data_IF_237189296206
#
_entry.id   IF_237189296206
#
_cell.length_a   1.000
_cell.length_b   1.000
_cell.length_c   1.000
_cell.angle_alpha   90.00
_cell.angle_beta   90.00
_cell.angle_gamma   90.00
#
_symmetry.space_group_name_H-M   'P 1'
#
loop_
_entity.id
_entity.type
_entity.pdbx_description
1 polymer ?
#
# COMPACT_ATOMS: atom_id res chain seq x y z
N UNK A 1 11.50 8.27 -15.07
CA UNK A 1 10.53 7.58 -16.10
C UNK A 1 8.95 7.59 -15.38
N UNK A 2 8.29 9.18 -15.69
CA UNK A 2 7.11 9.56 -14.73
C UNK A 2 5.82 9.63 -15.81
N UNK A 3 6.10 8.54 -16.86
CA UNK A 3 5.86 8.21 -18.07
C UNK A 3 4.27 7.08 -17.93
N UNK A 4 4.23 6.30 -16.95
CA UNK A 4 2.88 5.45 -17.21
C UNK A 4 1.94 5.75 -16.29
N UNK A 5 1.95 6.78 -15.07
CA UNK A 5 1.18 7.48 -14.78
C UNK A 5 0.56 8.82 -15.83
N UNK A 6 1.36 8.95 -15.80
CA UNK A 6 1.21 10.68 -17.25
C UNK A 6 0.24 10.19 -18.52
N UNK A 7 0.65 8.90 -18.76
CA UNK A 7 0.03 8.27 -20.37
C UNK A 7 -1.98 7.63 -19.97
N UNK A 8 -1.45 7.29 -18.73
CA UNK A 8 -2.82 6.82 -18.31
C UNK A 8 -3.76 7.82 -18.07
N UNK A 9 -3.56 9.04 -17.92
CA UNK A 9 -4.64 10.31 -18.03
C UNK A 9 -4.40 10.98 -19.19
N UNK A 10 -2.95 10.81 -19.92
CA UNK A 10 -3.01 11.68 -21.26
C UNK A 10 -3.67 11.03 -22.19
N UNK A 11 -3.90 9.98 -22.26
CA UNK A 11 -4.43 9.33 -23.23
C UNK A 11 -6.30 9.20 -22.96
N UNK A 12 -6.56 9.55 -22.15
CA UNK A 12 -7.96 9.34 -22.00
C UNK A 12 -8.75 10.72 -23.29
N UNK A 13 -8.73 10.48 -24.33
CA UNK A 13 -9.43 11.13 -25.64
C UNK A 13 -10.57 10.96 -25.48
N UNK A 14 -11.56 10.10 -24.87
CA UNK A 14 -12.84 9.78 -24.59
C UNK A 14 -13.66 10.53 -23.83
N UNK A 15 -14.72 10.73 -24.15
CA UNK A 15 -15.74 10.89 -22.98
C UNK A 15 -16.41 10.57 -21.43
N UNK A 16 -16.46 8.96 -22.24
CA UNK A 16 -16.50 8.11 -21.09
C UNK A 16 -15.63 7.62 -20.44
N UNK A 17 -14.24 7.84 -20.54
CA UNK A 17 -13.33 8.14 -19.64
C UNK A 17 -13.23 8.66 -18.49
N UNK A 18 -13.69 9.95 -19.01
CA UNK A 18 -13.63 11.29 -17.59
C UNK A 18 -14.58 10.41 -16.45
N UNK A 19 -15.22 9.64 -16.26
CA UNK A 19 -16.25 9.38 -15.57
C UNK A 19 -15.61 8.88 -14.40
N UNK A 20 -14.60 8.05 -14.72
CA UNK A 20 -13.55 7.06 -13.85
C UNK A 20 -12.56 7.64 -12.90
N UNK A 21 -12.19 9.15 -13.62
CA UNK A 21 -11.36 9.71 -13.10
C UNK A 21 -11.49 10.23 -11.68
N UNK A 22 -10.17 10.25 -10.89
CA UNK A 22 -10.21 10.52 -9.55
C UNK A 22 -10.42 12.06 -9.51
N UNK A 23 -11.21 12.84 -8.33
CA UNK A 23 -10.93 13.96 -7.77
C UNK A 23 -9.55 14.61 -7.60
N UNK A 24 -9.00 15.11 -7.52
CA UNK A 24 -8.07 15.88 -6.76
C UNK A 24 -8.28 16.06 -5.55
N UNK A 25 -7.50 15.93 -4.49
CA UNK A 25 -7.20 15.55 -3.36
C UNK A 25 -6.69 15.21 -2.42
N UNK A 26 -6.05 16.03 -1.04
CA UNK A 26 -4.65 15.91 -0.17
C UNK A 26 -5.50 15.14 1.07
N UNK A 27 -4.62 13.98 0.73
CA UNK A 27 -4.89 12.26 1.55
C UNK A 27 -4.59 12.84 3.19
N UNK A 28 -2.75 13.76 3.37
CA UNK A 28 -2.76 14.36 4.35
C UNK A 28 -3.52 14.81 5.12
N UNK A 29 -4.14 15.69 4.60
CA UNK A 29 -5.32 17.10 4.89
C UNK A 29 -6.48 16.57 5.70
N UNK A 30 -7.00 15.24 4.83
CA UNK A 30 -8.50 14.39 4.77
C UNK A 30 -8.06 13.38 6.47
N UNK A 31 -6.69 13.22 6.31
CA UNK A 31 -6.47 12.04 7.66
C UNK A 31 -6.61 12.35 8.72
N UNK A 32 -6.15 14.02 8.74
CA UNK A 32 -5.76 14.71 10.34
C UNK A 32 -6.93 15.66 10.40
N UNK A 33 -8.21 15.71 9.33
CA UNK A 33 -9.50 16.32 9.98
C UNK A 33 -10.15 15.34 10.17
N UNK A 34 -10.09 13.94 9.76
CA UNK A 34 -10.92 12.75 10.18
C UNK A 34 -10.04 12.57 11.64
N UNK A 35 -8.78 12.80 11.96
CA UNK A 35 -8.54 12.45 13.52
C UNK A 35 -8.80 13.38 14.44
N UNK A 36 -9.02 14.93 14.02
CA UNK A 36 -9.37 16.14 14.63
C UNK A 36 -10.89 15.83 14.81
N UNK A 37 -11.77 15.47 14.13
CA UNK A 37 -13.13 15.10 14.39
C UNK A 37 -13.47 13.89 15.34
N UNK A 38 -12.43 13.03 14.98
CA UNK A 38 -13.45 11.60 15.37
C UNK A 38 -12.05 11.01 16.72
N UNK A 39 -11.95 10.89 17.72
CA UNK A 39 -10.66 10.02 18.16
C UNK A 39 -10.85 8.99 18.49
N UNK A 40 -9.73 8.32 18.68
CA UNK A 40 -9.52 6.49 18.60
C UNK A 40 -9.99 6.18 17.30
N UNK A 41 -9.09 6.58 16.33
CA UNK A 41 -9.32 6.12 14.79
C UNK A 41 -8.43 4.89 15.07
N UNK A 42 -9.17 3.64 14.26
CA UNK A 42 -8.93 2.57 14.00
C UNK A 42 -8.29 2.05 12.44
N UNK A 43 -6.97 1.30 12.53
CA UNK A 43 -6.72 1.51 11.08
C UNK A 43 -6.38 0.11 10.59
N UNK A 44 -6.23 -0.45 10.16
CA UNK A 44 -5.95 -1.41 8.91
C UNK A 44 -4.91 -1.30 8.14
N UNK A 45 -3.36 -1.13 8.55
CA UNK A 45 -2.41 -0.81 7.23
C UNK A 45 -1.79 -2.59 6.81
N UNK A 46 -2.09 -2.24 5.24
CA UNK A 46 -1.25 -3.17 4.57
C UNK A 46 -0.23 -2.98 3.80
N UNK A 47 1.21 -3.70 4.16
CA UNK A 47 2.32 -3.23 3.27
C UNK A 47 2.76 -1.83 4.40
N UNK A 48 3.25 -2.58 5.78
CA UNK A 48 3.76 -0.91 6.57
C UNK A 48 5.23 -0.88 6.45
N UNK A 49 5.59 -1.76 5.64
CA UNK A 49 6.98 -1.53 5.13
C UNK A 49 7.76 -1.58 7.19
N UNK A 50 8.55 -0.78 7.44
CA UNK A 50 9.19 -0.32 8.55
C UNK A 50 8.34 0.60 9.36
N UNK A 51 7.46 1.43 9.17
CA UNK A 51 6.49 2.15 9.59
C UNK A 51 6.79 3.19 9.77
N UNK A 52 8.32 3.97 9.27
CA UNK A 52 8.53 5.35 9.55
C UNK A 52 8.63 5.61 7.86
N UNK A 53 9.41 5.29 7.06
CA UNK A 53 10.16 5.78 5.72
C UNK A 53 8.82 5.59 4.97
N UNK A 54 8.64 6.81 4.33
CA UNK A 54 7.92 6.85 2.97
C UNK A 54 6.34 6.57 3.77
N UNK A 55 5.86 6.58 5.19
CA UNK A 55 4.76 6.25 5.85
C UNK A 55 4.12 7.40 6.56
N UNK A 56 3.28 7.55 5.98
CA UNK A 56 2.12 9.02 6.55
C UNK A 56 1.44 8.74 7.87
N UNK A 57 1.50 7.55 8.22
CA UNK A 57 0.68 7.14 9.27
C UNK A 57 1.26 7.28 10.71
N UNK A 58 2.72 7.35 10.61
CA UNK A 58 3.34 6.96 11.88
C UNK A 58 3.28 8.57 12.37
N UNK A 59 3.15 9.14 12.24
CA UNK A 59 3.13 10.36 12.73
C UNK A 59 1.92 10.66 13.49
N UNK A 60 0.71 10.69 12.35
CA UNK A 60 -0.71 10.47 13.00
C UNK A 60 -1.18 9.66 13.72
N UNK A 61 -0.69 8.40 14.16
CA UNK A 61 -0.82 6.86 15.20
C UNK A 61 -0.15 7.64 16.11
N UNK A 62 1.15 8.69 16.10
CA UNK A 62 1.92 8.78 17.57
C UNK A 62 0.83 10.00 17.72
N UNK A 63 0.32 11.13 17.03
CA UNK A 63 -0.05 12.29 17.34
C UNK A 63 -1.55 12.33 17.83
N UNK A 64 -2.37 10.96 17.55
CA UNK A 64 -3.84 10.76 17.70
C UNK A 64 -4.02 10.05 18.70
N UNK A 65 -2.93 8.85 18.93
CA UNK A 65 -3.04 7.79 19.83
C UNK A 65 -4.22 6.80 18.75
N UNK A 66 -3.56 6.29 17.15
CA UNK A 66 -4.93 5.32 16.90
C UNK A 66 -4.28 4.23 17.17
N UNK A 67 -5.34 3.40 17.15
CA UNK A 67 -4.98 2.38 17.51
C UNK A 67 -5.21 0.70 15.72
N UNK A 68 -4.81 0.10 16.04
CA UNK A 68 -5.41 -0.75 14.85
C UNK A 68 -4.22 -2.12 14.66
N UNK A 69 -4.26 -2.48 13.20
CA UNK A 69 -3.15 -3.71 12.98
C UNK A 69 -2.30 -3.10 11.71
N UNK A 70 -1.10 -3.41 12.36
CA UNK A 70 0.12 -3.01 10.62
C UNK A 70 0.76 -4.21 10.70
N UNK A 71 0.55 -4.53 9.36
CA UNK A 71 0.97 -5.78 8.76
C UNK A 71 1.84 -5.31 7.26
N UNK A 72 3.20 -6.17 7.73
CA UNK A 72 4.71 -6.21 6.94
C UNK A 72 4.94 -7.47 6.49
N UNK A 73 4.70 -8.00 5.38
CA UNK A 73 5.59 -8.96 5.02
C UNK A 73 7.09 -9.76 5.34
N UNK A 74 7.90 -8.48 5.02
CA UNK A 74 9.57 -9.11 4.95
C UNK A 74 10.00 -9.03 6.30
N UNK A 75 10.54 -10.16 7.12
CA UNK A 75 10.86 -10.96 8.14
C UNK A 75 11.70 -9.75 8.90
N UNK A 76 12.83 -8.56 8.08
CA UNK A 76 13.65 -8.32 8.15
C UNK A 76 13.11 -7.02 8.65
N UNK A 77 12.18 -6.40 7.36
CA UNK A 77 11.87 -5.16 7.47
C UNK A 77 10.43 -4.83 8.96
N UNK A 78 9.54 -6.10 8.96
CA UNK A 78 8.99 -6.48 10.03
C UNK A 78 9.26 -6.31 11.64
N UNK A 79 10.83 -6.51 11.94
CA UNK A 79 11.98 -6.60 12.83
C UNK A 79 11.83 -5.10 13.04
N UNK A 80 12.47 -4.44 12.03
CA UNK A 80 12.51 -2.69 12.19
C UNK A 80 11.36 -1.99 12.47
N UNK A 81 9.91 -2.66 12.34
CA UNK A 81 8.60 -2.26 12.14
C UNK A 81 8.42 -2.04 13.82
N UNK A 82 8.96 -3.46 14.15
CA UNK A 82 8.56 -3.80 15.58
C UNK A 82 9.16 -2.72 16.54
N UNK A 83 10.53 -2.54 16.46
CA UNK A 83 11.45 -1.56 16.95
C UNK A 83 11.30 0.07 16.86
N UNK A 84 10.66 0.19 15.67
CA UNK A 84 10.13 1.66 15.30
C UNK A 84 8.96 2.14 16.37
N UNK A 85 8.51 1.42 17.03
CA UNK A 85 7.21 0.92 17.61
C UNK A 85 7.38 0.56 19.21
N UNK A 86 8.44 -0.09 19.70
CA UNK A 86 8.54 0.00 20.68
C UNK A 86 8.20 -0.02 21.84
N UNK A 87 8.07 1.63 21.98
CA UNK A 87 7.82 2.70 23.22
C UNK A 87 6.63 3.05 23.31
N UNK A 88 5.90 2.78 22.51
CA UNK A 88 4.63 3.73 21.90
C UNK A 88 3.17 2.86 21.64
N UNK A 89 3.24 2.13 22.06
CA UNK A 89 1.88 1.32 21.16
C UNK A 89 1.28 0.07 21.49
N UNK A 90 0.76 0.41 22.96
CA UNK A 90 -0.24 -0.93 23.67
C UNK A 90 -1.42 -1.02 22.62
N UNK A 91 -1.89 -0.16 21.83
CA UNK A 91 -2.90 0.13 21.37
C UNK A 91 -2.75 -0.99 19.67
N UNK A 92 -1.62 -0.66 19.33
CA UNK A 92 -1.68 -2.03 18.11
C UNK A 92 -1.55 -3.19 17.91
N UNK A 93 -1.68 -3.78 16.98
CA UNK A 93 -0.88 -5.27 16.76
C UNK A 93 -0.29 -5.38 15.48
N UNK A 94 1.13 -6.35 15.45
CA UNK A 94 1.45 -6.50 14.44
C UNK A 94 1.86 -7.46 14.44
N UNK A 95 2.09 -7.81 12.57
CA UNK A 95 1.80 -9.42 12.10
C UNK A 95 2.56 -8.90 10.82
N UNK A 96 3.16 -10.30 10.38
CA UNK A 96 4.25 -10.80 9.86
C UNK A 96 3.54 -11.75 8.89
N UNK A 97 2.74 -11.39 7.32
CA UNK A 97 2.08 -11.87 6.34
C UNK A 97 1.74 -11.06 5.18
N UNK A 98 1.77 -11.42 4.28
CA UNK A 98 1.30 -11.03 2.99
C UNK A 98 -0.19 -10.89 3.01
N UNK A 99 -0.83 -9.85 2.19
CA UNK A 99 -2.11 -9.90 2.18
C UNK A 99 -2.26 -10.54 0.83
N UNK A 100 -3.66 -11.30 0.48
CA UNK A 100 -3.76 -11.84 -0.53
C UNK A 100 -5.21 -11.81 -0.95
N UNK A 101 -6.02 -12.30 -1.83
CA UNK A 101 -7.31 -12.58 -2.70
C UNK A 101 -7.74 -13.80 -1.77
N UNK A 102 -6.34 -14.55 -1.43
CA UNK A 102 -6.43 -15.59 -1.00
C UNK A 102 -5.81 -16.55 -0.02
N UNK A 103 -6.09 -17.21 1.10
CA UNK A 103 -4.97 -17.91 2.13
C UNK A 103 -4.16 -18.86 1.12
N UNK A 104 -2.81 -19.06 1.51
CA UNK A 104 -1.88 -19.88 1.23
C UNK A 104 -0.33 -19.52 1.63
N UNK A 105 0.32 -20.16 0.45
CA UNK A 105 1.82 -19.56 0.91
C UNK A 105 1.53 -18.82 -0.71
N UNK A 106 2.39 -17.69 -1.08
CA UNK A 106 3.14 -17.19 -2.05
C UNK A 106 4.42 -17.02 -2.31
N UNK A 107 5.00 -16.70 -3.58
CA UNK A 107 5.97 -16.57 -4.09
C UNK A 107 6.21 -15.00 -4.02
N UNK A 108 7.06 -14.01 -2.41
CA UNK A 108 6.68 -12.43 -2.84
C UNK A 108 8.21 -12.78 -3.94
N UNK A 109 8.67 -11.54 -4.50
CA UNK A 109 9.76 -10.75 -4.79
C UNK A 109 10.26 -9.52 -4.02
N UNK A 110 11.55 -9.92 -3.66
CA UNK A 110 11.98 -8.34 -3.21
C UNK A 110 13.31 -7.79 -3.63
N UNK A 111 14.08 -6.81 -3.83
CA UNK A 111 15.44 -6.12 -3.83
C UNK A 111 15.74 -6.34 -2.30
N UNK A 112 17.27 -6.78 -2.33
CA UNK A 112 18.01 -7.54 -1.15
C UNK A 112 19.30 -6.31 -1.46
N UNK A 113 18.79 -5.31 -0.74
CA UNK A 113 20.49 -4.06 -0.88
C UNK A 113 20.74 -3.92 0.35
N UNK A 114 22.08 -3.99 0.70
CA UNK A 114 22.88 -4.20 2.20
C UNK A 114 22.69 -2.75 2.90
N UNK A 115 21.95 -2.78 3.87
CA UNK A 115 22.04 -1.09 4.43
C UNK A 115 20.93 -0.40 3.69
N UNK A 116 20.45 -0.68 2.67
CA UNK A 116 19.56 0.69 1.84
C UNK A 116 17.72 0.35 2.16
N UNK A 117 17.22 1.41 3.09
CA UNK A 117 15.92 1.11 3.33
C UNK A 117 15.17 1.32 1.62
N UNK A 118 15.06 2.24 1.01
CA UNK A 118 14.56 2.53 0.33
C UNK A 118 14.57 1.22 -1.05
N UNK A 119 15.51 0.08 -0.37
CA UNK A 119 15.31 -1.23 -1.14
C UNK A 119 13.75 -2.01 -0.87
N UNK A 120 13.51 -1.59 0.31
CA UNK A 120 12.80 -2.46 1.08
C UNK A 120 10.93 -2.29 0.33
N UNK A 121 10.75 -1.39 -0.07
CA UNK A 121 9.89 -0.78 -0.50
C UNK A 121 9.73 -1.53 -1.87
N UNK A 122 10.94 -1.91 -2.92
CA UNK A 122 10.72 -2.62 -3.67
C UNK A 122 10.28 -4.47 -3.47
N UNK A 123 8.73 -4.40 -3.27
CA UNK A 123 8.49 -6.08 -3.65
C UNK A 123 7.14 -6.03 -3.91
N UNK A 124 7.16 -7.35 -4.59
CA UNK A 124 6.01 -7.75 -5.09
C UNK A 124 5.46 -9.03 -5.26
N UNK A 125 4.29 -9.92 -5.52
CA UNK A 125 4.01 -11.30 -6.27
C UNK A 125 4.79 -11.10 -7.43
N UNK A 126 4.94 -10.14 -8.18
CA UNK A 126 5.13 -10.15 -9.83
C UNK A 126 6.79 -9.60 -9.92
N UNK A 127 7.44 -10.51 -10.47
CA UNK A 127 9.07 -10.07 -10.35
C UNK A 127 9.13 -9.08 -11.83
N UNK A 128 8.04 -8.94 -12.63
CA UNK A 128 8.10 -7.94 -13.52
C UNK A 128 8.06 -6.96 -12.75
N UNK A 129 7.06 -6.76 -11.38
CA UNK A 129 7.60 -5.32 -11.03
C UNK A 129 8.82 -4.71 -10.78
N UNK A 130 9.51 -5.79 -10.18
CA UNK A 130 10.70 -5.39 -9.97
C UNK A 130 11.51 -5.47 -10.96
N UNK A 131 11.63 -6.19 -11.99
CA UNK A 131 12.60 -5.68 -13.18
C UNK A 131 11.90 -4.70 -14.11
N UNK A 132 10.67 -3.98 -14.13
CA UNK A 132 10.49 -2.70 -14.12
C UNK A 132 11.48 -1.09 -13.65
N UNK A 133 11.61 -1.91 -12.77
CA UNK A 133 12.10 -0.60 -11.89
C UNK A 133 13.87 -0.33 -12.47
N UNK A 134 14.09 -1.98 -12.52
CA UNK A 134 15.79 -1.94 -13.10
C UNK A 134 15.57 -1.11 -14.68
N UNK A 135 14.91 -1.69 -15.43
CA UNK A 135 14.46 -1.64 -16.53
C UNK A 135 14.58 0.30 -16.97
N UNK A 136 13.82 0.30 -16.00
CA UNK A 136 13.61 2.50 -15.59
C UNK A 136 14.45 3.22 -15.29
N UNK A 137 15.55 2.56 -14.95
CA UNK A 137 16.55 3.19 -14.38
C UNK A 137 16.94 3.98 -12.99
N UNK A 138 15.39 2.98 -12.00
CA UNK A 138 15.16 3.84 -10.72
C UNK A 138 16.12 2.80 -9.67
N UNK A 139 16.81 1.45 -9.94
CA UNK A 139 17.42 0.98 -9.19
C UNK A 139 18.78 1.18 -9.45
N UNK A 140 19.33 1.42 -10.70
CA UNK A 140 20.64 2.04 -11.43
C UNK A 140 21.03 3.44 -10.54
N UNK A 141 19.55 4.01 -10.59
CA UNK A 141 19.97 5.65 -9.87
C UNK A 141 20.18 5.79 -8.16
N UNK A 142 19.57 4.88 -7.64
CA UNK A 142 19.29 4.73 -5.99
C UNK A 142 20.66 3.82 -5.48
N UNK A 143 21.00 3.10 -6.18
CA UNK A 143 22.46 2.58 -6.72
C UNK A 143 23.46 3.43 -6.46
N UNK A 144 23.60 4.43 -7.23
CA UNK A 144 24.41 5.01 -7.26
C UNK A 144 24.65 6.33 -6.37
N UNK A 145 23.41 6.62 -6.09
CA UNK A 145 23.42 7.72 -4.88
C UNK A 145 23.62 7.13 -3.66
N UNK A 146 23.86 5.78 -3.13
CA UNK A 146 23.86 5.31 -2.10
C UNK A 146 25.35 4.42 -2.64
N UNK A 147 26.43 4.92 -3.33
CA UNK A 147 27.67 4.51 -3.56
C UNK A 147 27.77 3.38 -3.89
N UNK A 148 27.06 1.87 -5.01
CA UNK A 148 26.90 0.87 -5.19
C UNK A 148 27.36 1.40 -6.87
N UNK A 149 28.10 0.76 -7.24
CA UNK A 149 28.23 1.07 -9.29
C UNK A 149 27.84 -0.86 -9.37
N UNK A 150 26.60 -0.49 -9.94
CA UNK A 150 26.37 -2.34 -10.22
C UNK A 150 25.87 -2.30 -11.39
N UNK A 151 26.72 -3.10 -12.49
CA UNK A 151 26.03 -3.35 -14.00
C UNK A 151 24.15 -4.16 -13.65
N UNK A 152 23.89 -4.17 -15.16
CA UNK A 152 22.66 -4.97 -14.92
C UNK A 152 22.53 -6.26 -14.40
N UNK A 153 23.56 -6.83 -14.56
CA UNK A 153 23.65 -8.57 -14.49
C UNK A 153 24.03 -8.43 -12.95
N UNK A 154 24.45 -7.82 -12.32
CA UNK A 154 24.98 -7.67 -10.72
C UNK A 154 23.56 -7.24 -9.94
N UNK A 155 22.31 -6.15 -10.76
CA UNK A 155 21.54 -5.35 -10.19
C UNK A 155 20.26 -6.31 -10.08
N UNK A 156 20.19 -7.30 -11.20
CA UNK A 156 19.34 -8.66 -11.37
C UNK A 156 19.28 -9.95 -10.09
N UNK A 157 20.91 -9.80 -9.34
CA UNK A 157 21.18 -10.83 -8.48
C UNK A 157 20.87 -9.80 -7.03
N UNK A 158 20.48 -8.87 -7.33
CA UNK A 158 19.82 -8.47 -5.70
C UNK A 158 18.17 -8.57 -5.67
N UNK A 159 17.48 -9.00 -6.84
CA UNK A 159 16.22 -9.58 -6.79
C UNK A 159 16.27 -11.34 -5.91
N UNK A 160 15.42 -11.23 -4.78
CA UNK A 160 15.29 -12.14 -4.16
C UNK A 160 14.07 -12.72 -4.18
N UNK A 161 13.91 -14.53 -3.30
CA UNK A 161 12.38 -14.72 -3.47
C UNK A 161 12.35 -15.04 -2.25
N UNK A 162 10.96 -15.14 -1.47
CA UNK A 162 10.66 -15.67 -0.32
C UNK A 162 9.55 -16.38 -0.53
N UNK A 163 9.13 -17.37 0.21
CA UNK A 163 8.13 -18.00 0.34
C UNK A 163 6.93 -17.07 1.64
N UNK A 164 6.14 -16.45 1.52
CA UNK A 164 5.67 -15.87 2.17
C UNK A 164 3.92 -16.55 2.57
N UNK A 165 3.29 -16.64 4.08
CA UNK A 165 1.90 -17.05 4.26
C UNK A 165 1.18 -15.60 3.76
N UNK A 166 -0.01 -15.75 3.09
CA UNK A 166 -1.07 -15.25 2.75
C UNK A 166 -1.71 -15.00 3.28
N UNK A 167 -2.87 -13.90 3.87
CA UNK A 167 -3.97 -13.98 4.51
C UNK A 167 -5.06 -13.29 3.95
N UNK A 168 -6.51 -13.28 3.67
CA UNK A 168 -7.47 -11.95 3.36
C UNK A 168 -7.32 -10.77 4.45
N UNK A 169 -8.09 -9.98 3.93
CA UNK A 169 -8.42 -9.18 4.55
C UNK A 169 -9.30 -9.23 5.84
N UNK A 170 -10.60 -10.27 5.57
CA UNK A 170 -11.18 -10.91 6.55
C UNK A 170 -10.33 -11.51 7.83
N UNK A 171 -9.65 -12.75 7.13
CA UNK A 171 -9.26 -13.29 7.94
C UNK A 171 -8.27 -12.60 9.26
N UNK A 172 -7.20 -10.99 8.72
CA UNK A 172 -6.58 -10.91 9.37
C UNK A 172 -7.33 -10.01 10.47
N UNK A 173 -8.41 -9.48 10.18
CA UNK A 173 -9.27 -8.93 11.08
C UNK A 173 -9.96 -9.85 11.78
N UNK A 174 -10.15 -11.11 11.30
CA UNK A 174 -10.57 -12.39 12.65
C UNK A 174 -9.90 -12.30 13.35
N UNK A 175 -8.10 -12.89 13.03
CA UNK A 175 -7.73 -13.15 13.97
C UNK A 175 -6.99 -12.24 14.75
N UNK A 176 -7.45 -11.17 14.96
CA UNK A 176 -7.20 -9.95 15.65
C UNK A 176 -8.27 -9.37 16.36
N UNK A 177 -9.57 -10.44 16.40
CA UNK A 177 -10.92 -9.50 17.10
C UNK A 177 -11.06 -8.40 16.14
N UNK A 178 -10.85 -7.89 14.99
CA UNK A 178 -11.55 -6.55 14.83
C UNK A 178 -12.35 -6.76 13.64
N UNK A 179 -13.96 -6.29 14.58
CA UNK A 179 -15.13 -6.47 13.40
C UNK A 179 -15.47 -5.22 12.25
N UNK A 180 -14.79 -3.98 12.70
CA UNK A 180 -14.24 -2.95 12.26
C UNK A 180 -13.71 -1.75 12.25
N UNK A 181 -13.27 -1.42 11.12
CA UNK A 181 -11.65 -0.31 11.34
C UNK A 181 -12.21 0.94 10.56
N UNK A 182 -11.95 2.15 10.76
CA UNK A 182 -12.11 3.45 10.08
C UNK A 182 -10.93 3.54 9.24
N UNK A 183 -9.92 3.65 8.57
CA UNK A 183 -9.20 3.37 7.56
C UNK A 183 -8.41 1.95 7.22
N UNK A 184 -8.75 1.63 5.91
CA UNK A 184 -7.80 0.75 5.69
C UNK A 184 -6.89 1.53 4.79
N UNK A 185 -5.48 1.04 4.95
CA UNK A 185 -4.49 1.58 4.51
C UNK A 185 -3.31 0.40 3.40
N UNK A 186 -3.25 0.65 2.08
CA UNK A 186 -2.62 -0.41 1.29
C UNK A 186 -1.57 0.44 0.51
N UNK A 187 -0.31 -0.54 0.62
CA UNK A 187 0.48 -0.44 -0.57
C UNK A 187 1.11 -1.70 -0.29
N UNK A 188 0.68 -1.89 -1.58
CA UNK A 188 0.82 -3.84 -2.06
C UNK A 188 1.79 -3.43 -3.41
N UNK A 189 2.31 -2.38 -3.83
CA UNK A 189 3.43 -2.79 -4.62
C UNK A 189 2.53 -3.12 -5.95
N UNK A 190 1.67 -3.05 -6.43
CA UNK A 190 0.86 -3.57 -7.57
C UNK A 190 -0.19 -4.36 -7.02
N UNK A 191 -0.13 -4.49 -5.91
CA UNK A 191 -1.34 -5.79 -5.79
C UNK A 191 -3.00 -5.44 -4.88
N UNK A 192 -2.69 -3.69 -4.83
CA UNK A 192 -3.86 -2.95 -4.36
C UNK A 192 -4.83 -3.13 -4.82
N UNK A 193 -5.55 -3.00 -6.27
CA UNK A 193 -6.37 -2.73 -6.08
C UNK A 193 -7.18 -4.68 -6.64
N UNK A 194 -6.39 -5.65 -6.14
CA UNK A 194 -6.90 -7.09 -6.64
C UNK A 194 -7.52 -6.80 -5.00
N UNK A 195 -6.43 -6.18 -4.07
CA UNK A 195 -7.50 -6.44 -2.54
C UNK A 195 -8.69 -5.54 -2.43
N UNK A 196 -8.21 -4.04 -3.13
CA UNK A 196 -9.29 -3.34 -3.15
C UNK A 196 -10.84 -4.02 -3.69
N UNK A 197 -10.92 -5.06 -5.13
CA UNK A 197 -12.21 -5.27 -5.63
C UNK A 197 -12.67 -6.52 -4.62
N UNK A 198 -11.87 -6.87 -3.88
CA UNK A 198 -12.29 -7.86 -3.01
C UNK A 198 -13.06 -7.65 -1.61
N UNK A 199 -12.70 -6.35 -1.21
CA UNK A 199 -13.18 -5.89 0.03
C UNK A 199 -14.63 -5.90 0.29
N UNK A 200 -14.79 -6.86 1.16
CA UNK A 200 -16.21 -6.82 1.62
C UNK A 200 -16.89 -5.62 2.39
N UNK A 201 -17.01 -4.67 1.20
CA UNK A 201 -17.34 -3.22 2.26
C UNK A 201 -19.10 -3.30 2.58
N UNK A 202 -19.54 -4.22 2.04
CA UNK A 202 -20.89 -4.67 2.79
C UNK A 202 -20.98 -4.55 4.78
N UNK A 203 -19.87 -5.33 4.72
CA UNK A 203 -19.37 -5.63 5.98
C UNK A 203 -18.39 -4.69 6.94
N UNK A 204 -17.57 -4.14 6.45
CA UNK A 204 -16.19 -3.71 6.87
C UNK A 204 -16.05 -2.24 6.78
N UNK A 205 -17.15 -2.05 5.84
CA UNK A 205 -17.47 -0.14 5.69
C UNK A 205 -16.70 1.18 6.31
N UNK A 206 -15.53 0.86 5.86
CA UNK A 206 -14.19 1.73 6.25
C UNK A 206 -14.82 3.61 5.94
N UNK A 207 -14.62 3.95 6.99
CA UNK A 207 -14.97 5.93 6.45
C UNK A 207 -13.90 6.21 5.17
N UNK A 208 -12.57 5.27 5.15
CA UNK A 208 -11.26 5.89 4.14
C UNK A 208 -10.84 4.78 3.65
N UNK A 209 -10.57 4.70 2.66
CA UNK A 209 -9.54 3.51 2.02
C UNK A 209 -8.94 4.38 1.08
N UNK A 210 -7.44 3.68 1.45
CA UNK A 210 -6.33 4.44 0.84
C UNK A 210 -5.51 3.17 -0.03
N UNK A 211 -5.20 3.27 -1.25
CA UNK A 211 -4.60 2.41 -2.00
C UNK A 211 -3.58 3.10 -2.97
N UNK A 212 -2.65 2.20 -3.44
CA UNK A 212 -1.48 2.99 -4.52
C UNK A 212 -1.92 2.59 -5.65
N UNK A 213 -2.03 3.34 -6.66
CA UNK A 213 -2.52 2.84 -8.50
C UNK A 213 -1.25 3.11 -9.31
N UNK A 214 0.41 2.78 -9.07
CA UNK A 214 1.15 2.11 -9.38
C UNK A 214 1.15 0.95 -10.06
N UNK A 215 1.48 0.39 -11.33
CA UNK A 215 1.39 -0.94 -11.86
C UNK A 215 0.37 -1.66 -12.18
N UNK A 216 -1.05 -0.94 -12.41
CA UNK A 216 -2.38 -1.49 -12.87
C UNK A 216 -2.37 -1.40 -14.17
N UNK A 217 -3.32 -2.30 -14.65
CA UNK A 217 -4.48 -2.17 -15.52
C UNK A 217 -5.28 -1.42 -15.84
N UNK A 218 -5.82 -1.29 -16.89
CA UNK A 218 -7.29 0.22 -16.71
C UNK A 218 -8.54 -0.52 -16.34
N UNK A 219 -8.53 -1.96 -17.18
CA UNK A 219 -10.15 -2.68 -16.20
C UNK A 219 -9.69 -2.96 -14.61
N UNK A 220 -8.74 -3.38 -14.25
CA UNK A 220 -8.43 -3.68 -12.84
C UNK A 220 -8.78 -1.91 -11.98
N UNK A 221 -8.24 -1.08 -12.40
CA UNK A 221 -8.39 0.65 -12.23
C UNK A 221 -9.81 0.56 -12.01
N UNK A 222 -10.48 0.62 -13.15
CA UNK A 222 -11.98 0.76 -13.13
C UNK A 222 -13.00 -0.05 -12.28
N UNK A 223 -12.67 -1.88 -11.95
CA UNK A 223 -13.37 -2.30 -11.46
C UNK A 223 -13.17 -1.90 -10.56
N UNK A 224 -12.05 -1.42 -9.46
CA UNK A 224 -11.94 -1.11 -7.90
C UNK A 224 -12.87 0.31 -7.73
N UNK A 225 -12.66 1.15 -8.61
CA UNK A 225 -13.32 2.27 -8.06
C UNK A 225 -14.60 2.42 -8.80
N UNK A 226 -15.03 1.11 -9.71
CA UNK A 226 -16.88 0.79 -9.88
C UNK A 226 -17.35 0.34 -8.32
N UNK A 227 -16.29 -0.60 -7.68
CA UNK A 227 -16.73 -1.47 -6.54
C UNK A 227 -16.76 -0.46 -5.46
N UNK A 228 -16.05 0.37 -5.21
CA UNK A 228 -16.04 1.61 -3.99
C UNK A 228 -17.24 2.44 -4.23
N UNK A 229 -17.32 2.99 -5.54
CA UNK A 229 -18.65 3.75 -5.95
C UNK A 229 -19.68 3.10 -5.83
N UNK A 230 -20.17 1.89 -5.38
CA UNK A 230 -21.20 0.73 -5.39
C UNK A 230 -21.47 0.87 -4.02
N UNK A 231 -20.75 1.01 -3.13
CA UNK A 231 -20.46 1.42 -1.93
C UNK A 231 -20.85 2.82 -1.21
N UNK A 232 -21.08 3.54 -2.21
CA UNK A 232 -21.47 4.89 -1.73
C UNK A 232 -20.10 5.71 -1.28
N UNK A 233 -18.62 5.40 -1.59
CA UNK A 233 -17.69 6.38 -1.83
C UNK A 233 -17.14 7.41 -2.53
N UNK A 234 -16.72 8.22 -2.28
CA UNK A 234 -16.00 9.26 -3.43
C UNK A 234 -14.77 8.74 -3.64
N UNK A 235 -14.53 8.83 -4.87
CA UNK A 235 -12.58 8.48 -4.94
C UNK A 235 -11.38 9.44 -5.59
N UNK A 236 -10.86 10.29 -4.90
CA UNK A 236 -9.78 11.19 -4.96
C UNK A 236 -8.27 10.85 -5.25
N UNK A 237 -7.56 11.72 -5.78
CA UNK A 237 -6.17 11.24 -6.23
C UNK A 237 -5.23 12.05 -5.34
N UNK A 238 -4.05 12.02 -4.94
CA UNK A 238 -2.89 12.81 -4.50
C UNK A 238 -1.78 12.03 -4.58
N UNK A 239 -1.21 12.90 -5.86
CA UNK A 239 0.30 11.91 -6.50
C UNK A 239 0.04 10.66 -6.95
N UNK A 240 0.26 9.47 -6.67
CA UNK A 240 0.40 8.20 -7.28
C UNK A 240 -0.44 7.07 -5.86
N UNK A 241 -1.10 8.05 -5.15
CA UNK A 241 -2.34 7.20 -4.39
C UNK A 241 -3.33 7.50 -4.92
N UNK A 242 -4.33 6.74 -4.44
CA UNK A 242 -5.73 7.01 -4.03
C UNK A 242 -7.01 6.93 -3.03
N UNK A 243 -7.43 7.63 -2.76
CA UNK A 243 -8.14 7.09 -1.63
C UNK A 243 -9.27 7.24 -2.33
N UNK A 244 -10.53 6.83 -1.16
CA UNK A 244 -11.99 6.73 -1.43
C UNK A 244 -13.10 7.02 0.06
N UNK A 245 -13.32 8.25 0.02
CA UNK A 245 -14.03 8.93 1.43
C UNK A 245 -15.70 8.53 1.02
N UNK A 246 -15.85 7.59 2.36
CA UNK A 246 -17.64 7.17 2.08
C UNK A 246 -18.13 8.45 2.66
N UNK A 247 -19.11 8.41 1.31
CA UNK A 247 -20.46 9.08 1.97
C UNK A 247 -20.96 8.87 3.05
N UNK A 248 -21.58 10.25 4.42
CA UNK A 248 -22.38 9.77 4.84
C UNK A 248 -23.97 9.46 5.03
#
# INVERSE_FOLDING_TARGET
>A
MKHFFRCFFSSIKNFENRFWLPKDGNLTETLDDLSKRKPGISILQLGANDGVNNDPYFDLIKKYNWHGILVEPQPNVFKRLLANYENRNHHLNFANYAVSDKKGVKTMFYLDVPNQTWADGLTSFSKSNILAHIDNGYIEQQLSESGFHFNKEEQLKLIKEIQIECKTVEDIMKDNGLQQVDIIAMDLEGYDHVIVNNLNLNRLTPEIVVYESKYVDFELYKRAVKHLRKYNYTVYKDGQDIFAIRNG
#
